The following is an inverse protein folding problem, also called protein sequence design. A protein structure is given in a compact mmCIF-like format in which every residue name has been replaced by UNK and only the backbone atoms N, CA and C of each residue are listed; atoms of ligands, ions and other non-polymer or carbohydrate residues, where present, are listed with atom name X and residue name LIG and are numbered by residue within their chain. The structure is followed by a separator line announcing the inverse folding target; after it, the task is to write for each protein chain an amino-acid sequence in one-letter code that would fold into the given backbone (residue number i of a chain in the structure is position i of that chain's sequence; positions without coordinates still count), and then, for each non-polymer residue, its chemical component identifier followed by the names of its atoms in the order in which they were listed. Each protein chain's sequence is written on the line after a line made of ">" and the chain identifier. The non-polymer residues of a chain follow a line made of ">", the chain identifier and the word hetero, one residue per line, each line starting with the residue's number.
data_IF_096957703679
#
_entry.id   IF_096957703679
#
_cell.length_a   1.000
_cell.length_b   1.000
_cell.length_c   1.000
_cell.angle_alpha   90.00
_cell.angle_beta   90.00
_cell.angle_gamma   90.00
#
_symmetry.space_group_name_H-M   'P 1'
#
loop_
_entity.id
_entity.type
_entity.pdbx_description
1 polymer ?
#
# COMPACT_ATOMS: atom_id res chain seq x y z
N UNK A 1 -1.24 -8.52 -19.80
CA UNK A 1 -1.39 -9.86 -18.92
C UNK A 1 -3.03 -9.24 -18.75
N UNK A 2 -3.14 -8.07 -17.67
CA UNK A 2 -4.67 -7.64 -17.42
C UNK A 2 -4.93 -6.16 -16.80
N UNK A 3 -6.11 -5.96 -16.21
CA UNK A 3 -5.75 -5.37 -15.54
C UNK A 3 -6.30 -5.13 -13.71
N UNK A 4 -6.17 -4.34 -12.64
CA UNK A 4 -6.74 -4.21 -11.25
C UNK A 4 -8.01 -4.09 -11.08
N UNK A 5 -8.63 -4.08 -9.96
CA UNK A 5 -9.83 -3.59 -9.60
C UNK A 5 -10.15 -2.35 -9.79
N UNK A 6 -8.97 -1.63 -9.67
CA UNK A 6 -8.95 -0.19 -10.26
C UNK A 6 -9.11 0.30 -11.91
N UNK A 7 -8.37 -0.75 -12.19
CA UNK A 7 -8.36 -0.79 -13.72
C UNK A 7 -6.79 -0.26 -14.33
N UNK A 8 -6.08 -0.03 -13.71
CA UNK A 8 -4.78 0.05 -13.99
C UNK A 8 -4.30 -0.95 -15.12
N UNK A 9 -3.52 -0.71 -16.11
CA UNK A 9 -3.06 -2.18 -16.80
C UNK A 9 -1.78 -2.45 -16.49
N UNK A 10 -1.88 -3.64 -16.50
CA UNK A 10 -0.45 -4.41 -16.96
C UNK A 10 0.42 -5.29 -18.02
N UNK A 11 1.41 -5.17 -18.36
CA UNK A 11 2.08 -5.46 -19.27
C UNK A 11 3.10 -6.45 -19.51
N UNK A 12 3.47 -7.15 -20.11
CA UNK A 12 4.22 -7.82 -20.17
C UNK A 12 4.86 -8.04 -22.00
N UNK A 13 6.12 -7.84 -22.15
CA UNK A 13 7.00 -7.99 -23.49
C UNK A 13 6.75 -9.04 -24.01
N UNK A 14 6.85 -8.99 -25.26
CA UNK A 14 6.30 -10.38 -26.11
C UNK A 14 7.52 -11.23 -26.22
N UNK A 15 8.84 -11.03 -26.10
CA UNK A 15 9.88 -11.14 -26.29
C UNK A 15 11.06 -10.73 -24.82
N UNK A 16 12.23 -11.50 -24.40
CA UNK A 16 13.01 -11.38 -23.67
C UNK A 16 13.38 -9.72 -23.79
N UNK A 17 13.20 -9.20 -23.34
CA UNK A 17 14.12 -7.85 -23.71
C UNK A 17 15.16 -7.56 -23.27
N UNK A 18 15.46 -7.60 -21.95
CA UNK A 18 16.72 -8.14 -20.84
C UNK A 18 17.02 -9.46 -20.90
N UNK A 19 18.61 -9.08 -21.74
CA UNK A 19 19.36 -10.41 -22.13
C UNK A 19 20.65 -10.13 -20.96
N UNK A 20 20.71 -9.24 -19.91
CA UNK A 20 22.10 -8.77 -19.27
C UNK A 20 21.74 -9.89 -17.63
N UNK A 21 22.89 -10.08 -17.48
CA UNK A 21 22.87 -10.60 -16.48
C UNK A 21 22.76 -12.59 -16.11
N UNK A 22 22.87 -12.87 -17.32
CA UNK A 22 23.21 -14.30 -16.90
C UNK A 22 21.81 -14.95 -17.53
N UNK A 23 20.69 -14.21 -17.81
CA UNK A 23 19.68 -14.86 -18.31
C UNK A 23 18.30 -13.66 -19.11
N UNK A 24 17.89 -14.46 -19.68
CA UNK A 24 16.30 -13.39 -20.73
C UNK A 24 15.62 -13.39 -19.91
N UNK A 25 15.08 -12.35 -19.72
CA UNK A 25 14.15 -12.02 -18.96
C UNK A 25 12.68 -11.27 -19.88
N UNK A 26 11.61 -11.28 -19.36
CA UNK A 26 10.32 -10.70 -20.26
C UNK A 26 10.66 -9.05 -19.24
N UNK A 27 9.86 -7.96 -19.72
CA UNK A 27 9.69 -7.09 -18.87
C UNK A 27 8.79 -6.90 -18.24
N UNK A 28 8.29 -6.65 -17.33
CA UNK A 28 7.00 -6.25 -17.23
C UNK A 28 6.53 -4.94 -16.33
N UNK A 29 5.40 -4.19 -16.77
CA UNK A 29 5.60 -3.01 -15.87
C UNK A 29 3.49 -3.06 -16.25
N UNK A 30 3.31 -1.62 -15.23
CA UNK A 30 2.24 -1.05 -15.02
C UNK A 30 1.91 0.39 -15.47
N UNK A 31 1.01 0.59 -16.09
CA UNK A 31 0.67 1.93 -16.50
C UNK A 31 -0.39 2.77 -15.29
N UNK A 32 0.33 3.87 -14.70
CA UNK A 32 -0.61 4.27 -13.65
C UNK A 32 -1.62 5.14 -13.95
N UNK A 33 -2.68 5.95 -13.48
CA UNK A 33 -3.59 6.99 -13.87
C UNK A 33 -2.93 8.09 -12.95
N UNK A 34 -2.96 9.21 -13.94
CA UNK A 34 -2.64 10.54 -13.44
C UNK A 34 -3.00 10.75 -11.82
N UNK A 35 -1.66 11.29 -11.51
CA UNK A 35 -1.37 11.70 -9.68
C UNK A 35 -1.14 10.35 -8.84
N UNK A 36 -1.04 8.80 -9.45
CA UNK A 36 -0.72 8.15 -8.62
C UNK A 36 0.84 7.68 -8.75
N UNK A 37 1.18 7.36 -7.12
CA UNK A 37 2.72 6.72 -7.29
C UNK A 37 2.66 5.40 -7.07
N UNK A 38 3.96 4.98 -6.86
CA UNK A 38 4.31 3.29 -6.85
C UNK A 38 3.38 2.67 -6.26
N UNK A 39 3.24 3.02 -5.16
CA UNK A 39 2.19 2.58 -3.56
C UNK A 39 0.96 2.27 -4.50
N UNK A 40 0.54 2.66 -5.45
CA UNK A 40 -0.88 2.36 -6.06
C UNK A 40 -0.81 0.53 -6.54
N UNK A 41 0.07 0.43 -7.03
CA UNK A 41 -0.15 -1.31 -7.37
C UNK A 41 -0.51 -2.44 -6.06
N UNK A 42 -1.38 -2.49 -6.18
CA UNK A 42 -2.64 -3.99 -5.28
C UNK A 42 -1.31 -5.10 -5.06
N UNK A 43 -1.65 -5.76 -3.63
CA UNK A 43 -0.38 -6.79 -3.53
C UNK A 43 -0.88 -8.14 -4.58
N UNK A 44 -2.28 -8.29 -5.52
CA UNK A 44 -2.65 -9.05 -6.18
C UNK A 44 -1.43 -9.31 -7.39
N UNK A 45 -1.11 -7.86 -7.94
CA UNK A 45 -0.13 -7.83 -8.84
C UNK A 45 1.39 -7.41 -8.52
N UNK A 46 1.45 -7.14 -7.13
CA UNK A 46 2.60 -6.44 -7.05
C UNK A 46 3.87 -7.51 -6.73
N UNK A 47 3.36 -8.95 -6.71
CA UNK A 47 4.32 -9.87 -6.98
C UNK A 47 4.87 -10.15 -8.24
N UNK A 48 3.44 -10.18 -9.14
CA UNK A 48 3.93 -10.64 -10.35
C UNK A 48 5.07 -9.01 -10.81
N UNK A 49 4.70 -8.04 -10.77
CA UNK A 49 5.29 -6.60 -11.06
C UNK A 49 6.92 -6.92 -10.79
N UNK A 50 7.21 -7.25 -9.81
CA UNK A 50 8.91 -7.19 -8.95
C UNK A 50 9.51 -8.66 -9.44
N UNK A 51 8.31 -10.04 -10.69
CA UNK A 51 9.41 -10.99 -10.59
C UNK A 51 9.34 -12.00 -9.20
N UNK A 52 8.48 -11.90 -7.89
CA UNK A 52 8.74 -13.11 -7.31
C UNK A 52 7.19 -14.08 -7.49
N UNK A 53 6.66 -13.74 -8.32
CA UNK A 53 5.53 -14.68 -8.58
C UNK A 53 5.55 -14.60 -10.48
N UNK A 54 5.31 -15.74 -10.90
CA UNK A 54 5.21 -16.15 -12.47
C UNK A 54 3.69 -15.78 -12.92
N UNK A 55 2.58 -15.17 -11.90
CA UNK A 55 1.43 -14.67 -11.99
C UNK A 55 0.59 -13.66 -11.21
N UNK A 56 0.05 -13.14 -11.29
CA UNK A 56 -0.73 -12.20 -10.37
C UNK A 56 -1.58 -13.12 -9.57
N UNK A 57 -1.77 -12.68 -7.87
CA UNK A 57 -2.56 -13.73 -7.52
C UNK A 57 -4.04 -13.64 -7.55
N UNK A 58 -4.92 -14.28 -7.82
CA UNK A 58 -5.98 -14.17 -8.38
C UNK A 58 -7.44 -13.84 -7.11
N UNK A 59 -8.21 -13.02 -7.63
CA UNK A 59 -9.39 -12.22 -6.61
C UNK A 59 -9.98 -12.99 -5.44
N UNK A 60 -9.75 -14.25 -5.90
CA UNK A 60 -10.73 -15.40 -5.43
C UNK A 60 -10.14 -16.14 -4.27
N UNK A 61 -8.46 -16.11 -4.41
CA UNK A 61 -7.82 -16.66 -3.30
C UNK A 61 -7.99 -15.40 -2.19
N UNK A 62 -8.58 -14.27 -2.37
CA UNK A 62 -8.95 -13.30 -0.92
C UNK A 62 -9.21 -14.25 0.36
N UNK A 63 -8.93 -13.58 1.59
CA UNK A 63 -9.39 -14.10 2.70
C UNK A 63 -10.68 -13.25 3.50
N UNK A 64 -11.75 -13.22 3.85
CA UNK A 64 -12.25 -12.50 4.69
C UNK A 64 -11.56 -11.10 5.52
N UNK A 65 -10.51 -11.90 5.96
CA UNK A 65 -10.02 -10.78 7.10
C UNK A 65 -9.13 -9.99 6.46
N UNK A 66 -9.16 -9.92 5.25
CA UNK A 66 -8.07 -8.73 4.58
C UNK A 66 -9.13 -7.90 4.16
N UNK A 67 -8.19 -6.67 4.68
CA UNK A 67 -8.79 -5.05 4.17
C UNK A 67 -8.66 -4.85 2.70
N UNK A 68 -9.74 -3.83 2.22
CA UNK A 68 -9.38 -3.08 0.47
C UNK A 68 -8.35 -2.54 0.93
N UNK A 69 -7.28 -2.65 -0.30
CA UNK A 69 -6.42 -2.51 -0.73
C UNK A 69 -6.61 -1.05 -0.70
N UNK A 70 -5.73 -0.17 -0.06
CA UNK A 70 -5.43 1.39 -0.12
C UNK A 70 -4.00 1.79 -0.19
N UNK A 71 -3.72 2.65 -1.24
CA UNK A 71 -2.25 2.94 -1.30
C UNK A 71 -1.74 4.19 -0.25
N UNK A 72 -1.11 4.06 0.06
CA UNK A 72 0.12 4.88 0.29
C UNK A 72 -0.64 6.53 0.40
N UNK A 73 -0.96 7.12 1.87
CA UNK A 73 -1.55 8.30 1.90
C UNK A 73 -0.93 9.34 2.64
N UNK A 74 0.50 9.27 2.72
CA UNK A 74 1.70 9.93 3.20
C UNK A 74 1.36 11.29 2.58
N UNK A 75 1.43 12.38 3.18
CA UNK A 75 1.95 13.90 3.11
C UNK A 75 -0.11 14.44 2.34
N UNK A 76 -0.75 13.51 2.86
CA UNK A 76 -2.15 14.11 2.23
C UNK A 76 -3.21 14.23 3.82
N UNK A 77 -3.90 14.36 3.62
CA UNK A 77 -5.18 15.03 4.86
C UNK A 77 -5.84 13.56 5.37
N UNK A 78 -5.53 12.54 4.79
CA UNK A 78 -6.16 11.34 5.47
C UNK A 78 -4.38 10.55 5.88
N UNK A 79 -3.33 11.00 5.58
CA UNK A 79 -2.63 10.16 6.30
C UNK A 79 -2.48 9.58 7.88
N UNK A 80 -1.72 8.54 7.82
CA UNK A 80 -1.83 8.24 9.31
C UNK A 80 -1.01 9.13 10.47
N UNK A 81 -2.41 9.37 11.63
CA UNK A 81 -1.04 10.32 12.62
C UNK A 81 -1.70 9.02 14.16
N UNK A 82 -0.48 8.59 14.38
CA UNK A 82 -0.11 8.01 15.89
C UNK A 82 -1.01 8.58 17.00
N UNK A 83 -1.46 7.62 18.30
CA UNK A 83 -2.35 8.52 19.21
C UNK A 83 -1.29 9.40 19.74
N UNK A 84 -1.75 10.37 20.32
CA UNK A 84 -0.98 11.53 21.20
C UNK A 84 -0.47 12.57 20.20
N UNK A 85 -0.58 12.18 18.75
CA UNK A 85 0.10 13.34 17.37
C UNK A 85 -0.90 14.81 17.72
N UNK A 86 -0.35 15.90 17.81
CA UNK A 86 -0.86 17.23 17.63
C UNK A 86 -1.44 17.56 16.55
N UNK A 87 -1.57 16.43 15.47
CA UNK A 87 -1.85 16.83 14.09
C UNK A 87 -3.39 15.81 14.24
N UNK A 88 -3.22 14.94 15.00
CA UNK A 88 -4.67 13.62 15.09
C UNK A 88 -5.63 14.55 15.92
N UNK A 89 -6.06 15.55 16.38
CA UNK A 89 -7.31 16.00 17.27
C UNK A 89 -7.75 15.24 17.67
N UNK A 90 -6.85 14.79 19.26
CA UNK A 90 -7.26 14.17 19.84
C UNK A 90 -6.55 14.17 21.04
N UNK A 91 -7.18 13.79 22.58
CA UNK A 91 -6.60 13.71 23.78
C UNK A 91 -5.37 13.22 24.18
N UNK A 92 -4.41 13.64 24.80
CA UNK A 92 -3.05 12.96 25.32
C UNK A 92 -3.23 11.41 25.84
N UNK A 93 -2.88 10.28 25.40
CA UNK A 93 -3.11 8.93 26.32
C UNK A 93 -3.16 9.61 27.20
N UNK A 94 -4.36 8.88 28.23
CA UNK A 94 -3.75 9.33 29.48
C UNK A 94 -2.77 9.15 30.43
N UNK A 95 -2.18 9.93 31.20
CA UNK A 95 -0.96 9.60 32.20
C UNK A 95 -1.06 8.52 32.67
N UNK A 96 -0.09 7.47 32.51
CA UNK A 96 -0.24 6.26 32.97
C UNK A 96 0.64 5.98 34.26
N UNK A 97 0.08 6.63 35.08
CA UNK A 97 0.39 7.22 36.27
C UNK A 97 -0.49 7.68 37.39
N UNK A 98 -0.48 6.71 38.54
CA UNK A 98 -1.49 6.09 39.66
C UNK A 98 -1.74 7.97 39.76
N UNK A 99 -1.78 8.75 39.49
CA UNK A 99 -1.56 10.30 40.04
C UNK A 99 -3.10 10.75 39.54
N UNK A 100 -3.41 11.34 40.83
CA UNK A 100 -4.66 12.29 40.39
C UNK A 100 -4.42 13.78 40.99
N UNK A 101 -3.91 14.43 40.04
CA UNK A 101 -4.12 16.24 40.87
C UNK A 101 -4.83 16.58 41.53
N UNK A 102 -4.39 17.37 42.37
CA UNK A 102 -5.93 17.78 43.09
C UNK A 102 -5.93 19.01 42.60
N UNK A 103 -7.21 19.44 42.89
CA UNK A 103 -7.65 20.75 42.12
C UNK A 103 -8.82 21.48 43.26
N UNK A 104 -8.19 22.53 43.60
CA UNK A 104 -9.09 23.45 44.98
C UNK A 104 -10.43 23.88 44.82
N UNK A 105 -11.61 23.56 45.51
CA UNK A 105 -12.78 24.06 44.94
C UNK A 105 -12.40 25.59 45.67
N UNK A 106 -13.08 26.60 44.69
CA UNK A 106 -13.37 27.73 45.26
C UNK A 106 -14.23 28.25 45.75
#
# INVERSE_FOLDING_TARGET
>A
MGKDNDGRAYYESRRPTRKTGGGERYERWVIYKKGEDASAVPPEWWGWLHYMEDQPIPMEARKPWQLPYEPNKTGTAEAYRPPGSAYKGGHRPPATGDYDAWTPES
#
